data_IF_939328613643
#
_entry.id   IF_939328613643
#
_cell.length_a   1.000
_cell.length_b   1.000
_cell.length_c   1.000
_cell.angle_alpha   90.00
_cell.angle_beta   90.00
_cell.angle_gamma   90.00
#
_symmetry.space_group_name_H-M   'P 1'
#
loop_
_entity.id
_entity.type
_entity.pdbx_description
1 polymer ?
#
# COMPACT_ATOMS: atom_id res chain seq x y z
N UNK A 1 -23.53 -10.03 39.68
CA UNK A 1 -23.10 -9.56 38.52
C UNK A 1 -23.32 -9.49 37.38
N UNK A 2 -23.53 -8.10 36.63
CA UNK A 2 -24.16 -8.15 35.85
C UNK A 2 -23.74 -8.68 34.52
N UNK A 3 -24.22 -8.95 33.10
CA UNK A 3 -23.65 -9.62 32.42
C UNK A 3 -23.48 -8.49 31.44
N UNK A 4 -24.04 -7.39 31.24
CA UNK A 4 -23.64 -6.56 30.44
C UNK A 4 -22.44 -5.27 30.61
N UNK A 5 -21.93 -5.56 31.65
CA UNK A 5 -20.80 -4.71 32.64
C UNK A 5 -19.71 -6.11 31.85
N UNK A 6 -19.86 -7.37 31.84
CA UNK A 6 -18.80 -8.35 31.45
C UNK A 6 -18.64 -8.16 29.83
N UNK A 7 -19.25 -8.22 29.23
CA UNK A 7 -19.68 -7.63 27.50
C UNK A 7 -18.66 -6.88 27.62
N UNK A 8 -19.32 -5.33 28.26
CA UNK A 8 -18.61 -4.00 28.37
C UNK A 8 -16.78 -3.96 28.24
N UNK A 9 -16.85 -4.82 29.49
CA UNK A 9 -15.45 -4.89 29.70
C UNK A 9 -14.43 -5.70 28.82
N UNK A 10 -14.74 -6.61 28.01
CA UNK A 10 -14.54 -7.41 27.20
C UNK A 10 -14.30 -6.78 25.74
N UNK A 11 -15.17 -5.86 25.19
CA UNK A 11 -15.09 -5.12 24.31
C UNK A 11 -13.81 -4.21 24.34
N UNK A 12 -13.89 -3.52 25.99
CA UNK A 12 -12.67 -2.53 25.88
C UNK A 12 -11.21 -2.87 26.46
N UNK A 13 -11.27 -4.23 26.54
CA UNK A 13 -9.86 -5.44 26.64
C UNK A 13 -9.48 -5.20 25.32
N UNK A 14 -10.72 -5.91 24.21
CA UNK A 14 -10.28 -6.13 22.91
C UNK A 14 -9.67 -4.85 22.40
N UNK A 15 -10.24 -4.28 22.02
CA UNK A 15 -10.00 -2.76 22.24
C UNK A 15 -8.67 -1.90 22.21
N UNK A 16 -8.28 -2.33 23.74
CA UNK A 16 -6.88 -2.25 24.01
C UNK A 16 -5.87 -2.67 23.43
N UNK A 17 -5.94 -4.31 23.26
CA UNK A 17 -5.15 -5.25 22.54
C UNK A 17 -5.32 -4.72 21.34
N UNK A 18 -6.09 -4.61 20.74
CA UNK A 18 -6.06 -4.18 19.11
C UNK A 18 -5.26 -2.90 19.12
N UNK A 19 -4.96 -1.73 19.87
CA UNK A 19 -4.39 -0.31 19.65
C UNK A 19 -2.74 -0.92 20.38
N UNK A 20 -2.53 -1.62 21.26
CA UNK A 20 -1.06 -2.31 22.04
C UNK A 20 -0.51 -2.67 20.48
N UNK A 21 -0.97 -3.75 19.65
CA UNK A 21 -0.94 -4.47 18.87
C UNK A 21 -0.39 -3.21 17.48
N UNK A 22 -1.08 -2.23 17.22
CA UNK A 22 -1.06 -1.39 16.18
C UNK A 22 0.06 -0.36 16.33
N UNK A 23 0.68 -0.23 17.43
CA UNK A 23 1.58 0.69 18.07
C UNK A 23 2.78 -0.16 18.02
N UNK A 24 2.90 -1.38 18.22
CA UNK A 24 3.90 -2.34 18.56
C UNK A 24 5.01 -2.63 16.89
N UNK A 25 6.14 -2.47 17.38
CA UNK A 25 7.04 -3.21 16.93
C UNK A 25 7.00 -4.32 16.10
N UNK A 26 6.92 -5.29 17.06
CA UNK A 26 6.38 -6.32 16.95
C UNK A 26 5.59 -6.95 16.29
N UNK A 27 5.05 -5.91 15.78
CA UNK A 27 3.28 -5.98 14.70
C UNK A 27 3.81 -7.30 13.37
N UNK A 28 2.91 -7.64 12.83
CA UNK A 28 3.71 -8.27 11.39
C UNK A 28 3.42 -7.06 10.56
N UNK A 29 4.55 -7.15 9.82
CA UNK A 29 4.28 -6.25 8.89
C UNK A 29 3.03 -6.42 7.38
N UNK A 30 2.63 -5.41 7.01
CA UNK A 30 1.33 -4.82 6.05
C UNK A 30 1.63 -4.49 4.75
N UNK A 31 1.88 -5.14 3.45
CA UNK A 31 1.38 -4.36 2.42
C UNK A 31 0.08 -4.29 1.83
N UNK A 32 0.14 -2.92 1.67
CA UNK A 32 -1.53 -1.94 1.01
C UNK A 32 -1.29 -2.12 -0.71
N UNK A 33 -1.81 -3.22 -1.07
CA UNK A 33 -2.26 -2.94 -2.27
C UNK A 33 -3.12 -2.34 -3.58
N UNK A 34 -2.73 -0.96 -3.61
CA UNK A 34 -3.63 -0.08 -4.42
C UNK A 34 -3.25 0.06 -6.10
N UNK A 35 -4.29 -1.29 -6.81
CA UNK A 35 -3.97 -0.86 -8.25
C UNK A 35 -4.90 0.57 -8.53
N UNK A 36 -4.64 1.65 -9.46
CA UNK A 36 -5.12 2.28 -10.29
C UNK A 36 -4.72 2.60 -11.54
N UNK A 37 -6.23 2.64 -12.58
CA UNK A 37 -5.96 3.26 -14.15
C UNK A 37 -6.67 4.60 -14.32
N UNK A 38 -6.16 5.81 -14.81
CA UNK A 38 -6.74 6.70 -15.32
C UNK A 38 -7.54 7.15 -14.00
N UNK A 39 -6.71 7.28 -12.93
CA UNK A 39 -7.26 7.93 -11.39
C UNK A 39 -6.76 9.34 -10.65
N UNK A 40 -6.47 10.21 -12.02
CA UNK A 40 -5.17 11.53 -11.92
C UNK A 40 -6.13 12.55 -11.15
N UNK A 41 -7.25 12.66 -11.30
CA UNK A 41 -8.35 13.12 -10.07
C UNK A 41 -8.23 13.04 -8.39
N UNK A 42 -8.21 12.10 -8.38
CA UNK A 42 -7.95 11.01 -6.98
C UNK A 42 -7.00 10.73 -6.50
N UNK A 43 -5.92 10.16 -7.24
CA UNK A 43 -5.05 9.56 -6.92
C UNK A 43 -4.10 9.92 -6.12
N UNK A 44 -3.93 11.60 -5.58
CA UNK A 44 -2.83 11.93 -4.61
C UNK A 44 -3.62 11.83 -3.39
N UNK A 45 -4.74 12.76 -2.99
CA UNK A 45 -5.51 12.43 -2.15
C UNK A 45 -5.49 11.09 -2.08
N UNK A 46 -5.94 10.08 -2.69
CA UNK A 46 -5.94 8.39 -2.09
C UNK A 46 -4.79 7.70 -1.52
N UNK A 47 -3.54 8.27 -2.16
CA UNK A 47 -2.27 8.22 -1.28
C UNK A 47 -2.13 8.41 -0.52
N UNK A 48 -2.09 9.99 -0.08
CA UNK A 48 -2.05 10.62 1.27
C UNK A 48 -3.14 9.75 2.30
N UNK A 49 -4.13 9.68 2.47
CA UNK A 49 -5.12 8.81 3.08
C UNK A 49 -4.39 7.34 3.67
N UNK A 50 -3.62 6.87 2.89
CA UNK A 50 -3.33 5.41 3.00
C UNK A 50 -1.62 5.93 3.40
N UNK A 51 -1.27 6.65 3.53
CA UNK A 51 -0.12 6.84 4.29
C UNK A 51 -0.09 7.57 5.74
N UNK A 52 -1.74 8.08 5.94
CA UNK A 52 -1.90 8.48 7.17
C UNK A 52 -2.40 7.59 8.22
N UNK A 53 -2.04 5.82 8.02
CA UNK A 53 -2.94 4.69 8.74
C UNK A 53 -2.13 4.80 9.85
N UNK A 54 -2.78 4.47 10.61
CA UNK A 54 -2.49 4.27 12.14
C UNK A 54 -1.65 2.76 12.56
N UNK A 55 -0.35 2.67 12.02
CA UNK A 55 -0.36 1.45 12.44
C UNK A 55 1.22 1.66 12.01
N UNK A 56 1.66 0.47 12.61
CA UNK A 56 3.66 0.97 13.11
C UNK A 56 4.55 0.42 11.84
N UNK A 57 3.93 -0.59 11.58
CA UNK A 57 4.94 -1.51 10.69
C UNK A 57 3.88 -2.02 9.31
N UNK A 58 3.87 -1.03 8.01
CA UNK A 58 3.42 -1.22 6.77
C UNK A 58 3.92 -0.45 5.86
N UNK A 59 3.83 -0.80 4.54
CA UNK A 59 4.31 0.21 3.67
C UNK A 59 2.50 0.01 2.28
N UNK A 60 2.69 1.11 1.20
CA UNK A 60 1.87 1.42 0.43
C UNK A 60 2.35 0.91 -0.73
N UNK A 61 1.53 0.02 -1.76
CA UNK A 61 2.08 -0.29 -3.03
C UNK A 61 1.08 -0.01 -4.08
N UNK A 62 1.51 1.46 -4.41
CA UNK A 62 0.28 1.82 -5.81
C UNK A 62 0.85 1.21 -7.25
N UNK A 63 -0.13 0.55 -7.72
CA UNK A 63 0.64 -0.15 -8.76
C UNK A 63 -0.23 0.76 -9.89
N UNK A 64 0.61 1.25 -10.84
CA UNK A 64 0.12 2.14 -12.30
C UNK A 64 -0.23 1.17 -13.43
N UNK A 65 -1.29 0.86 -13.57
CA UNK A 65 -2.06 -0.48 -14.42
C UNK A 65 -2.02 0.68 -15.96
N UNK A 66 -1.27 1.16 -16.64
CA UNK A 66 -0.56 1.44 -17.35
C UNK A 66 -1.59 2.09 -17.66
N UNK A 67 -1.67 3.01 -16.82
CA UNK A 67 -2.63 4.62 -17.21
C UNK A 67 -2.53 5.70 -18.07
N UNK A 68 -3.36 6.52 -18.77
CA UNK A 68 -3.05 7.18 -20.35
C UNK A 68 -3.43 8.49 -19.87
N UNK A 69 -3.48 8.85 -18.59
CA UNK A 69 -3.66 10.44 -18.50
C UNK A 69 -2.80 10.53 -17.48
N UNK A 70 -2.72 12.03 -16.58
CA UNK A 70 -1.28 12.07 -15.99
C UNK A 70 -1.21 11.27 -14.38
N UNK A 71 -2.04 9.94 -14.43
CA UNK A 71 -1.91 10.12 -12.87
C UNK A 71 -0.39 9.30 -12.60
N UNK A 72 0.51 8.66 -13.17
CA UNK A 72 1.86 8.45 -12.94
C UNK A 72 2.29 9.87 -12.74
N UNK A 73 2.73 10.97 -13.65
CA UNK A 73 3.08 12.11 -13.40
C UNK A 73 2.91 12.89 -12.51
N UNK A 74 1.85 12.98 -12.00
CA UNK A 74 1.31 13.52 -10.44
C UNK A 74 1.75 13.16 -9.38
N UNK A 75 1.64 11.41 -9.56
CA UNK A 75 2.35 10.81 -8.27
C UNK A 75 3.83 11.06 -8.43
N UNK A 76 4.61 11.01 -9.31
CA UNK A 76 6.03 11.14 -9.35
C UNK A 76 6.25 12.65 -8.69
N UNK A 77 5.35 13.77 -9.18
CA UNK A 77 5.77 15.16 -8.75
C UNK A 77 5.42 15.42 -7.55
N UNK A 78 4.20 14.89 -6.80
CA UNK A 78 3.63 15.21 -5.82
C UNK A 78 4.62 14.59 -4.53
N UNK A 79 5.21 13.23 -4.96
CA UNK A 79 5.82 12.48 -3.66
C UNK A 79 7.34 12.27 -3.63
N UNK A 80 8.18 13.22 -4.60
CA UNK A 80 9.34 13.29 -5.28
C UNK A 80 9.75 12.34 -5.48
N UNK A 81 9.34 12.03 -6.87
CA UNK A 81 9.53 10.26 -6.62
C UNK A 81 10.59 9.79 -7.80
N UNK A 82 11.53 8.97 -7.69
CA UNK A 82 12.89 8.43 -8.87
C UNK A 82 12.41 7.03 -8.81
N UNK A 83 12.96 6.70 -10.67
CA UNK A 83 12.84 5.51 -10.66
C UNK A 83 14.27 4.50 -9.86
N UNK A 84 13.78 3.79 -9.59
CA UNK A 84 14.90 2.42 -8.75
C UNK A 84 15.25 1.51 -9.77
N UNK A 85 16.59 1.01 -9.69
CA UNK A 85 16.81 -0.28 -9.88
C UNK A 85 16.47 -1.41 -8.95
N UNK A 86 15.49 -2.19 -9.98
CA UNK A 86 14.53 -3.07 -8.71
C UNK A 86 14.83 -4.28 -9.68
N UNK A 87 15.52 -5.33 -8.81
CA UNK A 87 14.76 -6.83 -9.30
C UNK A 87 13.69 -7.44 -8.92
N UNK A 88 12.69 -7.82 -9.70
CA UNK A 88 11.40 -7.87 -9.06
C UNK A 88 11.38 -9.53 -9.84
N UNK A 89 11.28 -10.32 -7.95
CA UNK A 89 10.69 -12.11 -8.53
C UNK A 89 9.52 -12.22 -8.51
N UNK A 90 9.20 -12.49 -9.59
CA UNK A 90 7.52 -12.86 -9.97
C UNK A 90 6.82 -14.07 -9.47
N UNK A 91 6.39 -13.91 -8.19
CA UNK A 91 6.01 -15.35 -7.46
C UNK A 91 4.56 -15.38 -8.03
N UNK A 92 3.94 -14.37 -8.46
CA UNK A 92 2.67 -14.70 -9.71
C UNK A 92 2.24 -14.35 -10.93
N UNK A 93 1.74 -14.60 -11.73
CA UNK A 93 1.71 -14.36 -12.68
C UNK A 93 1.13 -12.70 -12.86
N UNK A 94 1.88 -11.54 -13.52
CA UNK A 94 1.29 -10.65 -14.05
C UNK A 94 2.01 -10.07 -15.30
N UNK A 95 1.25 -8.99 -15.84
CA UNK A 95 2.17 -8.13 -17.01
C UNK A 95 3.22 -8.00 -16.84
N UNK A 96 4.35 -7.54 -17.44
CA UNK A 96 5.58 -6.86 -17.28
C UNK A 96 5.85 -5.06 -16.58
N UNK A 97 6.39 -5.37 -15.25
CA UNK A 97 6.48 -4.11 -14.39
C UNK A 97 8.02 -3.39 -15.56
N UNK A 98 7.78 -2.00 -16.26
CA UNK A 98 8.70 -1.32 -16.42
C UNK A 98 9.23 -0.55 -15.86
N UNK A 99 8.78 0.00 -14.35
CA UNK A 99 9.78 0.98 -13.64
C UNK A 99 9.08 0.84 -12.35
N UNK A 100 9.91 0.81 -11.05
CA UNK A 100 9.51 1.26 -10.00
C UNK A 100 9.76 2.23 -9.64
N UNK A 101 8.91 3.30 -8.97
CA UNK A 101 9.61 4.50 -7.84
C UNK A 101 9.53 4.55 -6.79
N UNK A 102 10.87 5.36 -5.55
CA UNK A 102 10.51 5.60 -4.70
C UNK A 102 10.79 7.35 -4.36
N UNK A 103 10.22 7.67 -3.09
CA UNK A 103 9.76 8.68 -2.99
C UNK A 103 11.92 9.30 -2.70
N UNK A 104 12.35 10.59 -2.37
CA UNK A 104 13.48 10.46 -1.59
C UNK A 104 12.88 11.43 -0.61
N UNK A 105 12.03 11.57 -0.36
CA UNK A 105 11.88 12.12 1.29
C UNK A 105 11.49 11.09 2.06
N UNK A 106 12.02 10.97 2.75
CA UNK A 106 12.28 9.81 4.19
C UNK A 106 10.83 9.57 4.63
N UNK A 107 10.15 10.70 4.77
CA UNK A 107 8.64 11.04 5.23
C UNK A 107 7.61 9.95 4.31
N UNK A 108 8.28 9.80 2.84
CA UNK A 108 7.67 8.74 2.45
C UNK A 108 7.94 7.55 2.03
N UNK A 109 8.91 6.83 2.61
CA UNK A 109 9.96 6.14 2.23
C UNK A 109 8.80 4.47 2.64
N UNK A 110 7.93 4.39 2.86
CA UNK A 110 6.75 3.47 3.02
C UNK A 110 5.92 3.43 1.73
N UNK A 111 6.07 4.32 0.76
CA UNK A 111 5.52 4.38 -0.57
C UNK A 111 6.23 3.64 -1.46
N UNK A 112 5.41 2.61 -2.21
CA UNK A 112 6.38 2.42 -3.34
C UNK A 112 5.37 2.28 -4.61
N UNK A 113 5.53 3.09 -5.37
CA UNK A 113 4.80 3.49 -6.87
C UNK A 113 5.70 2.13 -7.96
N UNK A 114 4.52 0.99 -8.58
CA UNK A 114 4.68 0.46 -9.78
C UNK A 114 4.31 0.82 -11.11
N UNK A 115 5.01 0.70 -12.19
CA UNK A 115 4.72 1.03 -13.61
C UNK A 115 4.48 -0.03 -13.98
N UNK A 116 3.59 -0.64 -14.93
CA UNK A 116 3.60 -1.64 -15.95
C UNK A 116 2.70 -1.81 -16.90
N UNK A 117 2.51 -2.53 -17.71
CA UNK A 117 1.98 -2.85 -18.82
C UNK A 117 0.69 -2.92 -18.61
N UNK A 118 -0.64 -2.63 -19.20
CA UNK A 118 -1.58 -2.65 -18.68
C UNK A 118 -2.27 -3.89 -18.79
N UNK A 119 -2.55 -5.03 -18.11
CA UNK A 119 -2.92 -6.07 -18.05
C UNK A 119 -4.48 -6.65 -18.20
N UNK A 120 -5.53 -5.12 -18.30
CA UNK A 120 -6.99 -5.21 -18.66
C UNK A 120 -7.85 -6.02 -17.33
N UNK A 121 -6.96 -6.03 -16.41
CA UNK A 121 -7.55 -6.95 -15.37
C UNK A 121 -7.07 -5.95 -13.91
N UNK A 122 -7.91 -5.82 -12.60
CA UNK A 122 -7.74 -5.02 -11.57
C UNK A 122 -6.45 -6.42 -10.67
N UNK A 123 -7.26 -7.74 -11.42
CA UNK A 123 -6.13 -8.67 -10.60
C UNK A 123 -4.72 -8.80 -11.06
N UNK A 124 -4.72 -8.75 -12.21
CA UNK A 124 -3.41 -8.43 -12.68
C UNK A 124 -2.67 -7.56 -11.91
N UNK A 125 -2.93 -6.39 -11.85
CA UNK A 125 -1.89 -4.82 -11.43
C UNK A 125 -2.20 -5.41 -9.52
N UNK A 126 -3.19 -6.27 -9.09
CA UNK A 126 -3.07 -6.47 -7.47
C UNK A 126 -1.38 -7.65 -7.92
N UNK A 127 -1.75 -8.36 -8.31
CA UNK A 127 -0.64 -9.62 -8.78
C UNK A 127 0.67 -8.74 -8.83
N UNK A 128 1.04 -7.75 -9.59
CA UNK A 128 2.22 -6.98 -9.87
C UNK A 128 2.39 -6.78 -8.68
N UNK A 129 1.65 -5.94 -7.59
CA UNK A 129 1.56 -5.40 -6.11
C UNK A 129 2.35 -6.71 -5.33
N UNK A 130 2.19 -7.57 -5.74
CA UNK A 130 1.98 -8.54 -4.94
C UNK A 130 3.87 -9.29 -4.88
N UNK A 131 4.27 -9.19 -5.91
CA UNK A 131 5.65 -9.55 -6.40
C UNK A 131 6.54 -8.31 -6.26
N UNK A 132 5.95 -7.20 -5.39
CA UNK A 132 6.89 -5.67 -5.33
C UNK A 132 6.58 -5.78 -3.88
N UNK A 133 6.22 -6.11 -3.30
CA UNK A 133 5.50 -6.33 -1.46
C UNK A 133 6.46 -6.75 -0.59
N UNK A 134 7.07 -6.13 0.29
CA UNK A 134 8.12 -6.56 1.24
C UNK A 134 7.56 -7.35 2.37
N UNK A 135 6.44 -7.35 2.68
CA UNK A 135 5.64 -8.29 3.60
C UNK A 135 4.90 -9.09 3.44
N UNK A 136 4.41 -10.28 4.12
CA UNK A 136 3.84 -11.27 3.87
C UNK A 136 2.44 -11.56 3.74
N UNK A 137 1.62 -9.88 4.41
CA UNK A 137 0.10 -9.93 4.73
C UNK A 137 0.07 -8.89 3.49
N UNK A 138 -1.09 -9.39 2.78
CA UNK A 138 -1.13 -8.13 1.86
C UNK A 138 -2.97 -7.79 1.99
N UNK A 139 -3.00 -6.39 1.83
CA UNK A 139 -4.33 -5.88 2.09
C UNK A 139 -4.88 -4.83 0.86
#
# INVERSE_FOLDING_TARGET
MSSISIRKNLRKRNSRRVQTLMESEIAPGVSIVKPAYNESVTIVNNVRSLMTLFYSRYEVVIVNDGSKDDTLEKLIKEFDLVQVDFLVDYLVPCKEIKAIYKSRDISHKRLTIVDKINGGSKADAVNAGINVASFPYIL
#
